data_IF_986444740981
#
_entry.id   IF_986444740981
#
_cell.length_a   1.000
_cell.length_b   1.000
_cell.length_c   1.000
_cell.angle_alpha   90.00
_cell.angle_beta   90.00
_cell.angle_gamma   90.00
#
_symmetry.space_group_name_H-M   'P 1'
#
loop_
_entity.id
_entity.type
_entity.pdbx_description
1 polymer ?
#
# COMPACT_ATOMS: atom_id res chain seq x y z
N UNK A 1 25.63 -21.80 71.06
CA UNK A 1 26.29 -20.95 70.57
C UNK A 1 26.38 -20.28 69.46
N UNK A 2 24.78 -19.09 69.16
CA UNK A 2 26.12 -18.09 68.74
C UNK A 2 26.78 -18.40 67.35
N UNK A 3 25.51 -17.83 65.77
CA UNK A 3 25.18 -16.47 65.49
C UNK A 3 25.59 -16.07 64.17
N UNK A 4 25.02 -16.25 63.16
CA UNK A 4 25.12 -14.45 62.34
C UNK A 4 25.28 -14.18 61.78
N UNK A 5 25.69 -14.19 60.74
CA UNK A 5 25.43 -13.01 59.79
C UNK A 5 25.36 -13.43 58.12
N UNK A 6 24.32 -12.88 57.69
CA UNK A 6 23.73 -11.38 57.27
C UNK A 6 24.08 -11.52 55.83
N UNK A 7 23.37 -10.70 54.40
CA UNK A 7 23.66 -10.55 53.30
C UNK A 7 23.33 -11.09 52.33
N UNK A 8 22.27 -10.86 51.28
CA UNK A 8 21.15 -9.95 50.98
C UNK A 8 20.14 -10.46 50.76
N UNK A 9 18.93 -9.54 50.42
CA UNK A 9 17.80 -9.47 50.57
C UNK A 9 17.86 -8.57 48.67
N UNK A 10 16.74 -8.48 47.77
CA UNK A 10 16.23 -7.31 46.87
C UNK A 10 17.10 -8.46 45.65
N UNK A 11 16.38 -8.55 45.03
CA UNK A 11 15.87 -8.25 43.39
C UNK A 11 14.99 -9.60 42.56
N UNK A 12 13.69 -9.59 43.51
CA UNK A 12 12.16 -9.59 42.52
C UNK A 12 12.47 -8.49 41.49
N UNK A 13 12.84 -8.85 40.38
CA UNK A 13 12.50 -7.70 39.11
C UNK A 13 11.21 -7.69 39.01
N UNK A 14 10.45 -6.35 39.82
CA UNK A 14 8.72 -6.73 39.47
C UNK A 14 8.45 -6.20 38.10
N UNK A 15 8.60 -6.90 37.23
CA UNK A 15 8.18 -6.64 35.85
C UNK A 15 6.90 -5.98 35.84
N UNK A 16 7.02 -4.93 35.29
CA UNK A 16 5.89 -3.97 35.03
C UNK A 16 4.03 -4.63 34.92
N UNK A 17 3.02 -4.22 35.18
CA UNK A 17 1.86 -4.83 34.34
C UNK A 17 1.94 -4.08 33.59
N UNK A 18 1.95 -4.58 31.80
CA UNK A 18 1.87 -4.24 30.76
C UNK A 18 0.49 -4.50 29.90
N UNK A 19 -0.11 -3.77 29.71
CA UNK A 19 -1.20 -3.98 27.98
C UNK A 19 -0.56 -5.05 27.07
N UNK A 20 -0.64 -5.90 27.05
CA UNK A 20 -0.47 -6.94 25.90
C UNK A 20 -1.19 -6.66 24.14
N UNK A 21 -2.42 -6.43 24.89
CA UNK A 21 -2.43 -5.98 23.43
C UNK A 21 -4.37 -5.32 23.72
N UNK A 22 -4.68 -4.80 22.68
CA UNK A 22 -6.35 -4.53 22.48
C UNK A 22 -6.66 -5.33 21.33
N UNK A 23 -8.12 -5.63 21.32
CA UNK A 23 -8.45 -6.74 20.09
C UNK A 23 -10.08 -6.01 20.26
N UNK A 24 -10.68 -5.35 19.19
CA UNK A 24 -9.68 -5.60 17.97
C UNK A 24 -8.91 -4.34 18.61
N UNK A 25 -8.19 -4.05 17.43
CA UNK A 25 -6.71 -3.17 17.72
C UNK A 25 -7.61 -1.62 17.19
N UNK A 26 -8.33 -1.72 16.28
CA UNK A 26 -8.98 -0.59 15.34
C UNK A 26 -10.39 -0.77 15.26
N UNK A 27 -10.71 0.43 15.96
CA UNK A 27 -12.45 0.88 15.56
C UNK A 27 -12.78 2.29 14.48
N UNK A 28 -14.42 2.47 14.37
CA UNK A 28 -14.63 3.22 13.57
C UNK A 28 -15.03 4.25 14.55
N UNK A 29 -14.72 5.04 14.60
CA UNK A 29 -14.39 6.34 15.12
C UNK A 29 -16.37 6.82 15.73
N UNK A 30 -17.00 7.06 15.23
CA UNK A 30 -18.85 7.84 15.16
C UNK A 30 -19.30 6.31 15.81
N UNK A 31 -18.70 5.18 16.21
CA UNK A 31 -19.62 3.67 16.55
C UNK A 31 -18.86 3.36 17.98
N UNK A 32 -20.01 3.35 19.28
CA UNK A 32 -19.40 2.15 20.35
C UNK A 32 -19.05 0.78 19.40
N UNK A 33 -17.95 0.50 20.02
CA UNK A 33 -17.72 -1.24 19.88
C UNK A 33 -16.95 -1.89 21.53
N UNK A 34 -17.55 -3.09 21.57
CA UNK A 34 -16.91 -3.58 22.39
C UNK A 34 -15.48 -4.05 22.33
N UNK A 35 -14.72 -3.56 23.09
CA UNK A 35 -12.90 -4.50 23.23
C UNK A 35 -12.47 -4.98 24.43
N UNK A 36 -11.32 -5.69 24.17
CA UNK A 36 -11.03 -6.19 25.02
C UNK A 36 -9.09 -5.76 25.22
N UNK A 37 -8.88 -5.81 26.27
CA UNK A 37 -7.72 -5.31 26.84
C UNK A 37 -7.11 -6.60 27.94
N UNK A 38 -5.99 -7.21 27.37
CA UNK A 38 -5.03 -8.32 27.81
C UNK A 38 -3.94 -7.64 28.22
N UNK A 39 -4.00 -7.90 29.53
CA UNK A 39 -2.70 -7.58 30.33
C UNK A 39 -1.41 -8.83 30.23
N UNK A 40 -0.27 -8.72 31.00
CA UNK A 40 0.81 -9.78 30.62
C UNK A 40 0.49 -10.66 32.04
N UNK A 41 -0.11 -9.99 33.35
CA UNK A 41 -0.02 -10.42 34.73
C UNK A 41 -1.64 -10.43 35.09
N UNK A 42 -1.90 -10.84 36.18
CA UNK A 42 -2.99 -11.18 36.89
C UNK A 42 -3.54 -9.51 37.40
N UNK A 43 -4.52 -8.86 36.78
CA UNK A 43 -5.42 -7.77 37.96
C UNK A 43 -5.55 -7.69 39.06
N UNK A 44 -5.52 -7.30 39.71
CA UNK A 44 -5.76 -7.13 41.06
C UNK A 44 -7.30 -7.34 41.49
N UNK A 45 -7.76 -8.43 41.64
CA UNK A 45 -8.95 -8.92 41.86
C UNK A 45 -9.41 -8.66 43.33
N UNK A 46 -8.80 -7.99 44.62
CA UNK A 46 -8.85 -7.85 45.61
C UNK A 46 -9.43 -6.66 46.11
N UNK A 47 -10.08 -5.63 45.48
CA UNK A 47 -11.08 -4.13 45.34
C UNK A 47 -11.83 -4.50 44.50
N UNK A 48 -13.44 -3.79 45.19
CA UNK A 48 -14.51 -3.51 44.16
C UNK A 48 -14.21 -2.27 43.62
N UNK A 49 -13.07 -1.68 43.19
CA UNK A 49 -12.45 -0.68 42.79
C UNK A 49 -12.66 -0.60 41.05
N UNK A 50 -13.50 0.67 40.44
CA UNK A 50 -13.95 0.54 39.29
C UNK A 50 -12.37 0.43 38.33
N UNK A 51 -12.36 -0.15 36.96
CA UNK A 51 -11.16 -0.08 36.11
C UNK A 51 -11.82 1.09 35.40
N UNK A 52 -10.66 1.97 34.97
CA UNK A 52 -11.17 2.98 33.75
C UNK A 52 -10.17 3.18 33.28
N UNK A 53 -10.60 3.56 31.44
CA UNK A 53 -9.43 3.91 30.25
C UNK A 53 -9.73 5.02 30.19
N UNK A 54 -8.79 5.78 29.75
CA UNK A 54 -8.38 7.12 28.65
C UNK A 54 -7.99 6.92 27.72
N UNK A 55 -8.74 7.12 26.58
CA UNK A 55 -8.12 7.22 25.36
C UNK A 55 -7.38 8.88 24.88
N UNK A 56 -6.80 8.98 25.36
CA UNK A 56 -5.81 10.30 25.11
C UNK A 56 -5.46 10.48 23.31
N UNK A 57 -5.91 11.64 23.12
CA UNK A 57 -5.34 11.92 21.43
C UNK A 57 -5.30 13.23 21.12
N UNK A 58 -5.20 13.59 20.07
CA UNK A 58 -5.19 15.13 19.14
C UNK A 58 -6.25 15.99 20.08
N UNK A 59 -7.37 15.12 19.69
CA UNK A 59 -8.92 15.86 20.51
C UNK A 59 -9.13 15.97 21.69
N UNK A 60 -8.27 15.24 22.34
CA UNK A 60 -8.85 15.19 23.90
C UNK A 60 -8.24 14.12 24.78
N UNK A 61 -8.60 13.92 26.00
CA UNK A 61 -9.07 12.07 26.52
C UNK A 61 -10.32 12.56 26.77
N UNK A 62 -10.98 11.29 26.73
CA UNK A 62 -11.86 10.36 26.74
C UNK A 62 -11.73 9.28 27.74
N UNK A 63 -12.52 9.44 28.68
CA UNK A 63 -12.55 8.33 29.74
C UNK A 63 -13.79 7.46 29.24
N UNK A 64 -13.89 6.30 29.59
CA UNK A 64 -14.74 5.40 29.71
C UNK A 64 -14.80 3.85 30.74
N UNK A 65 -15.24 3.67 31.60
CA UNK A 65 -15.29 2.36 32.60
C UNK A 65 -15.40 1.14 32.03
N UNK A 66 -14.12 0.18 32.84
CA UNK A 66 -14.07 -1.07 32.11
C UNK A 66 -14.48 -1.79 33.39
N UNK A 67 -15.19 -3.59 32.50
CA UNK A 67 -15.27 -4.18 33.40
C UNK A 67 -14.28 -5.37 33.36
N UNK A 68 -13.97 -6.07 34.60
CA UNK A 68 -13.30 -6.87 34.55
C UNK A 68 -13.71 -8.45 34.01
N UNK A 69 -13.13 -8.83 33.31
CA UNK A 69 -13.80 -10.06 32.47
C UNK A 69 -13.27 -11.18 33.20
N UNK A 70 -11.82 -11.04 33.34
CA UNK A 70 -10.93 -12.64 34.14
C UNK A 70 -9.66 -11.73 34.61
N UNK A 71 -9.06 -12.82 35.29
CA UNK A 71 -7.96 -12.62 36.03
C UNK A 71 -6.81 -11.59 35.07
N UNK A 72 -7.22 -11.39 34.02
CA UNK A 72 -5.87 -10.61 33.12
C UNK A 72 -6.39 -10.09 32.00
N UNK A 73 -7.74 -10.03 31.83
CA UNK A 73 -8.58 -9.57 30.65
C UNK A 73 -9.76 -8.18 31.36
N UNK A 74 -9.59 -7.21 30.46
CA UNK A 74 -10.93 -6.09 31.05
C UNK A 74 -11.70 -5.96 29.43
N UNK A 75 -13.15 -5.51 29.76
CA UNK A 75 -13.77 -5.41 28.43
C UNK A 75 -13.93 -4.21 29.15
N UNK A 76 -14.56 -3.22 27.83
CA UNK A 76 -14.85 -1.77 27.91
C UNK A 76 -15.58 -1.84 26.25
N UNK A 77 -16.58 -0.51 26.43
CA UNK A 77 -17.38 -0.05 25.12
C UNK A 77 -16.61 0.76 24.79
N UNK A 78 -16.12 1.32 23.92
CA UNK A 78 -15.27 2.58 22.98
C UNK A 78 -15.95 3.61 23.04
N UNK A 79 -15.50 5.08 23.74
CA UNK A 79 -16.13 5.94 23.12
C UNK A 79 -15.88 6.40 21.61
N UNK A 80 -17.49 7.21 21.64
CA UNK A 80 -17.20 8.30 20.04
C UNK A 80 -16.23 8.63 20.24
N UNK A 81 -15.16 8.38 18.82
CA UNK A 81 -14.36 9.72 19.69
C UNK A 81 -14.24 10.81 18.59
N UNK A 82 -14.00 12.15 18.16
CA UNK A 82 -14.94 13.63 17.27
C UNK A 82 -13.20 13.07 16.54
N UNK A 83 -12.51 12.76 16.53
CA UNK A 83 -11.59 12.70 15.21
C UNK A 83 -10.89 11.96 15.12
N UNK A 84 -10.82 10.35 13.95
CA UNK A 84 -10.22 9.52 13.43
C UNK A 84 -8.44 9.97 13.35
N UNK A 85 -8.16 9.37 14.24
CA UNK A 85 -6.71 9.58 14.86
C UNK A 85 -6.02 8.37 15.73
N UNK A 86 -4.99 8.06 15.59
CA UNK A 86 -3.93 7.46 16.49
C UNK A 86 -3.58 7.95 18.05
N UNK A 87 -4.70 6.99 18.94
CA UNK A 87 -5.18 7.31 20.34
C UNK A 87 -4.13 6.54 21.16
N UNK A 88 -3.39 6.76 22.65
CA UNK A 88 -3.05 5.97 23.61
C UNK A 88 -3.92 5.73 24.77
N UNK A 89 -4.54 4.54 24.72
CA UNK A 89 -5.76 4.42 25.93
C UNK A 89 -4.58 3.85 26.96
N UNK A 90 -5.01 4.40 28.20
CA UNK A 90 -4.16 4.61 29.29
C UNK A 90 -5.32 3.61 30.36
N UNK A 91 -4.70 2.66 31.01
CA UNK A 91 -5.78 1.48 31.91
C UNK A 91 -5.41 1.99 33.33
N UNK A 92 -6.38 2.66 33.82
CA UNK A 92 -6.28 3.13 35.06
C UNK A 92 -7.05 2.22 36.51
N UNK A 93 -6.69 1.87 37.82
CA UNK A 93 -7.42 1.09 38.54
C UNK A 93 -7.59 1.64 40.22
N UNK A 94 -8.57 1.73 40.31
CA UNK A 94 -8.85 2.51 42.03
C UNK A 94 -9.32 3.89 41.75
N UNK A 95 -9.95 3.79 42.84
CA UNK A 95 -10.36 5.42 43.24
C UNK A 95 -9.08 6.55 42.50
N UNK A 96 -7.84 6.32 43.16
CA UNK A 96 -6.66 6.76 43.38
C UNK A 96 -6.12 6.40 41.84
N UNK A 97 -6.90 6.20 40.82
CA UNK A 97 -6.29 6.28 39.76
C UNK A 97 -4.95 5.54 39.60
N UNK A 98 -4.52 4.39 39.94
CA UNK A 98 -3.08 3.89 39.55
C UNK A 98 -2.96 3.48 37.91
N UNK A 99 -2.10 4.28 37.25
CA UNK A 99 -1.81 3.42 36.07
C UNK A 99 -1.07 2.58 36.46
N UNK A 100 -1.97 1.16 35.37
CA UNK A 100 -2.01 -0.07 35.52
C UNK A 100 -1.33 -0.65 33.79
N UNK A 101 -0.93 0.20 32.80
CA UNK A 101 -0.07 -0.16 31.84
C UNK A 101 -1.06 1.18 30.58
N UNK A 102 -0.57 1.13 29.26
CA UNK A 102 -0.56 2.05 28.40
C UNK A 102 -0.63 1.16 26.83
N UNK A 103 -1.59 1.17 25.69
CA UNK A 103 -1.31 0.94 24.77
C UNK A 103 -1.87 1.58 23.31
N UNK A 104 -1.25 1.44 22.32
CA UNK A 104 -1.83 2.63 20.92
C UNK A 104 -2.77 1.73 20.97
N UNK A 105 -4.29 2.38 20.15
CA UNK A 105 -5.16 2.50 19.61
C UNK A 105 -5.36 3.35 18.71
N UNK A 106 -6.23 2.56 17.62
CA UNK A 106 -6.49 3.99 16.57
C UNK A 106 -8.18 3.89 16.35
N UNK A 107 -8.66 4.71 16.07
CA UNK A 107 -10.07 5.04 15.63
C UNK A 107 -9.98 5.40 14.18
N UNK A 108 -10.71 4.88 13.56
CA UNK A 108 -10.63 5.36 12.00
C UNK A 108 -11.69 5.85 11.62
N UNK A 109 -11.97 6.55 10.57
CA UNK A 109 -13.26 7.15 10.33
C UNK A 109 -13.59 6.08 8.66
N UNK A 110 -15.24 6.57 8.50
CA UNK A 110 -15.84 5.72 7.22
C UNK A 110 -15.05 5.74 6.00
N UNK A 111 -14.76 6.65 5.76
CA UNK A 111 -13.57 7.25 4.57
C UNK A 111 -12.41 6.57 5.00
N UNK A 112 -11.44 6.55 5.67
CA UNK A 112 -10.28 5.56 5.91
C UNK A 112 -10.26 3.91 6.03
N UNK A 113 -11.44 3.82 6.49
CA UNK A 113 -12.15 2.55 6.07
C UNK A 113 -12.04 1.97 4.38
N UNK A 114 -12.90 2.89 3.85
CA UNK A 114 -13.50 2.60 2.42
C UNK A 114 -11.71 2.59 1.23
N UNK A 115 -11.10 4.17 1.61
CA UNK A 115 -10.01 4.21 1.37
C UNK A 115 -9.07 3.19 1.50
N UNK A 116 -8.47 2.60 2.66
CA UNK A 116 -8.00 1.34 2.79
C UNK A 116 -8.72 -0.05 2.15
N UNK A 117 -9.99 -0.52 2.05
CA UNK A 117 -10.56 -1.36 1.34
C UNK A 117 -10.13 -1.57 -0.37
N UNK A 118 -10.38 -0.17 -0.67
CA UNK A 118 -10.63 0.01 -2.04
C UNK A 118 -8.44 0.14 -2.86
N UNK A 119 -7.53 0.70 -1.48
CA UNK A 119 -6.70 1.03 -2.04
C UNK A 119 -5.63 -0.26 -1.68
N UNK A 120 -6.11 -1.38 -0.85
CA UNK A 120 -5.61 -2.93 -0.18
C UNK A 120 -5.94 -3.46 -1.76
N UNK A 121 -7.26 -3.19 -2.26
CA UNK A 121 -7.81 -4.10 -3.49
C UNK A 121 -7.05 -3.79 -4.45
N UNK A 122 -7.11 -2.49 -5.25
CA UNK A 122 -6.83 -2.05 -5.95
C UNK A 122 -5.40 -1.93 -6.82
N UNK A 123 -4.34 -2.30 -5.93
CA UNK A 123 -2.63 -2.64 -6.21
C UNK A 123 -3.20 -3.23 -7.40
N UNK A 124 -2.48 -3.21 -8.66
CA UNK A 124 -2.82 -4.11 -9.91
C UNK A 124 -1.30 -4.61 -10.20
N UNK A 125 -0.42 -4.66 -9.70
CA UNK A 125 0.43 -5.80 -9.28
C UNK A 125 0.50 -6.93 -8.56
N UNK A 126 -0.28 -6.42 -7.56
CA UNK A 126 -0.70 -7.75 -6.44
C UNK A 126 -2.29 -8.35 -7.33
N UNK A 127 -3.11 -7.57 -8.07
CA UNK A 127 -4.36 -8.18 -7.85
C UNK A 127 -3.57 -9.06 -9.58
N UNK A 128 -2.66 -9.01 -10.39
CA UNK A 128 -2.21 -8.94 -11.43
C UNK A 128 -1.19 -10.47 -11.18
N UNK A 129 -0.39 -10.65 -10.15
CA UNK A 129 0.73 -11.64 -9.06
C UNK A 129 -0.64 -12.70 -8.42
N UNK A 130 -1.73 -12.44 -8.32
CA UNK A 130 -2.70 -13.42 -7.76
C UNK A 130 -3.59 -13.85 -8.90
N UNK A 131 -4.15 -13.50 -10.27
CA UNK A 131 -4.35 -13.76 -11.04
C UNK A 131 -3.68 -15.00 -12.10
N UNK A 132 -1.97 -14.41 -11.87
CA UNK A 132 -1.19 -15.65 -12.35
C UNK A 132 -0.62 -16.32 -11.09
N UNK A 133 -1.19 -16.52 -10.56
CA UNK A 133 -0.73 -17.59 -9.30
C UNK A 133 0.40 -17.25 -8.75
N UNK A 134 0.77 -16.45 -8.94
CA UNK A 134 2.64 -15.92 -8.78
C UNK A 134 2.55 -15.12 -6.80
N UNK A 135 3.94 -15.73 -6.35
CA UNK A 135 3.90 -15.05 -5.15
C UNK A 135 3.70 -13.56 -5.13
N UNK A 136 2.74 -12.80 -4.24
CA UNK A 136 2.14 -11.48 -3.96
C UNK A 136 3.09 -10.81 -3.90
N UNK A 137 4.02 -10.53 -4.17
CA UNK A 137 4.59 -9.14 -4.13
C UNK A 137 5.98 -8.36 -4.84
N UNK A 138 6.27 -9.71 -5.47
CA UNK A 138 7.31 -9.99 -7.38
C UNK A 138 7.31 -8.94 -8.15
N UNK A 139 7.49 -7.84 -8.38
CA UNK A 139 6.93 -7.03 -9.62
C UNK A 139 8.22 -7.95 -10.66
N UNK A 140 9.27 -8.48 -10.57
CA UNK A 140 10.48 -8.81 -11.50
C UNK A 140 9.49 -10.46 -11.84
N UNK A 141 8.99 -11.23 -10.82
CA UNK A 141 8.41 -12.33 -11.78
C UNK A 141 7.14 -12.35 -12.22
N UNK A 142 6.23 -10.95 -11.89
CA UNK A 142 5.57 -10.62 -12.71
C UNK A 142 6.06 -9.84 -14.17
N UNK A 143 6.96 -9.20 -14.37
CA UNK A 143 7.57 -9.15 -15.42
C UNK A 143 7.84 -9.92 -16.49
N UNK A 144 8.78 -11.05 -16.03
CA UNK A 144 8.60 -12.50 -16.63
C UNK A 144 7.53 -12.85 -16.82
N UNK A 145 6.97 -13.27 -15.88
CA UNK A 145 5.72 -14.18 -16.45
C UNK A 145 4.69 -13.49 -17.50
N UNK A 146 4.70 -12.01 -17.07
CA UNK A 146 3.94 -11.07 -18.63
C UNK A 146 4.51 -11.61 -19.64
N UNK A 147 5.99 -11.24 -19.78
CA UNK A 147 7.03 -10.72 -21.12
C UNK A 147 6.24 -12.49 -21.66
N UNK A 148 6.69 -13.68 -20.98
CA UNK A 148 7.07 -14.90 -21.47
C UNK A 148 5.26 -14.98 -21.89
N UNK A 149 4.44 -14.77 -21.12
CA UNK A 149 3.17 -15.00 -21.34
C UNK A 149 2.33 -14.33 -23.20
N UNK A 150 2.99 -13.04 -23.42
CA UNK A 150 3.21 -12.34 -24.01
C UNK A 150 3.50 -13.04 -25.39
N UNK A 151 4.66 -13.47 -25.15
CA UNK A 151 5.04 -14.26 -26.36
C UNK A 151 5.11 -15.69 -26.41
N UNK A 152 4.66 -16.18 -25.60
CA UNK A 152 3.80 -17.62 -26.08
C UNK A 152 2.91 -17.57 -26.70
N UNK A 153 2.07 -16.58 -26.82
CA UNK A 153 0.52 -16.60 -26.74
C UNK A 153 0.35 -15.95 -28.03
N UNK A 154 1.40 -14.18 -28.36
CA UNK A 154 0.56 -13.53 -29.73
C UNK A 154 1.61 -14.33 -30.65
N UNK A 155 0.78 -14.21 -31.97
CA UNK A 155 1.33 -14.76 -33.00
C UNK A 155 2.13 -13.92 -33.89
N UNK A 156 2.65 -14.20 -34.72
CA UNK A 156 3.52 -12.99 -35.83
C UNK A 156 2.64 -12.49 -36.10
N UNK A 157 3.03 -11.25 -36.58
CA UNK A 157 2.80 -9.90 -37.00
C UNK A 157 1.24 -9.14 -36.07
N UNK A 158 0.65 -9.73 -35.27
CA UNK A 158 0.16 -9.11 -34.08
C UNK A 158 0.10 -8.02 -33.54
N UNK A 159 -0.88 -6.76 -34.26
CA UNK A 159 -0.55 -5.90 -33.96
C UNK A 159 -1.60 -5.28 -32.69
N UNK A 160 -1.02 -6.06 -31.51
CA UNK A 160 -1.62 -5.30 -30.17
C UNK A 160 -1.54 -4.05 -30.30
N UNK A 161 -0.56 -3.44 -30.51
CA UNK A 161 -0.12 -1.95 -29.71
C UNK A 161 -0.81 -0.77 -30.88
N UNK A 162 -1.01 -0.75 -32.62
CA UNK A 162 -1.62 -0.29 -33.20
C UNK A 162 -2.95 0.20 -33.35
N UNK A 163 -3.53 -0.69 -32.20
CA UNK A 163 -5.50 -0.94 -32.12
C UNK A 163 -5.73 0.87 -32.39
N UNK A 164 -5.21 1.66 -31.88
CA UNK A 164 -4.75 3.09 -31.47
C UNK A 164 -4.91 4.03 -32.86
N UNK A 165 -5.10 3.54 -33.97
CA UNK A 165 -5.11 4.33 -35.64
C UNK A 165 -6.34 5.77 -35.33
N UNK A 166 -7.30 5.44 -34.38
CA UNK A 166 -8.78 6.83 -34.55
C UNK A 166 -8.71 7.29 -33.18
N UNK A 167 -7.68 7.99 -32.95
CA UNK A 167 -6.98 9.16 -32.15
C UNK A 167 -6.53 9.80 -33.09
N UNK A 168 -7.47 10.64 -33.49
CA UNK A 168 -7.21 11.77 -34.53
C UNK A 168 -6.07 12.94 -33.73
N UNK A 169 -6.22 12.78 -32.22
CA UNK A 169 -4.68 14.01 -31.96
C UNK A 169 -3.40 13.04 -30.96
N UNK A 170 -3.85 11.60 -30.62
CA UNK A 170 -2.58 10.66 -30.33
C UNK A 170 -2.53 11.41 -28.65
N UNK A 171 -3.59 11.47 -28.14
CA UNK A 171 -4.06 11.38 -26.96
C UNK A 171 -5.38 11.33 -26.44
N UNK A 172 -5.62 10.45 -25.41
CA UNK A 172 -5.86 9.46 -24.56
C UNK A 172 -6.55 9.83 -23.57
N UNK A 173 -8.15 9.84 -23.03
CA UNK A 173 -9.00 9.84 -21.84
C UNK A 173 -8.34 8.77 -20.90
N UNK A 174 -7.63 7.77 -20.90
CA UNK A 174 -7.06 7.11 -20.24
C UNK A 174 -5.87 7.12 -19.49
N UNK A 175 -5.61 6.58 -18.28
CA UNK A 175 -4.30 6.80 -17.41
C UNK A 175 -3.15 5.91 -18.12
N UNK A 176 -3.68 4.50 -18.30
CA UNK A 176 -2.72 3.82 -19.29
C UNK A 176 -3.57 3.37 -20.39
N UNK A 177 -3.32 3.89 -21.30
CA UNK A 177 -4.21 4.02 -22.62
C UNK A 177 -3.14 2.72 -23.46
N UNK A 178 -1.96 1.86 -23.34
CA UNK A 178 -1.43 1.31 -23.94
C UNK A 178 -0.72 0.76 -22.39
N UNK A 179 -0.23 -0.91 -23.05
CA UNK A 179 0.05 -1.63 -21.66
C UNK A 179 1.54 -1.12 -22.10
N UNK A 180 2.46 -0.62 -22.45
CA UNK A 180 3.70 0.06 -22.66
C UNK A 180 3.41 1.59 -21.30
N UNK A 181 2.27 1.99 -21.46
CA UNK A 181 1.94 2.99 -20.06
C UNK A 181 1.86 2.24 -18.99
N UNK A 182 1.37 1.26 -18.69
CA UNK A 182 1.53 0.51 -17.61
C UNK A 182 3.01 -0.06 -16.97
N UNK A 183 3.72 -0.74 -18.05
CA UNK A 183 4.88 -1.29 -17.89
C UNK A 183 5.56 -0.15 -17.79
N UNK A 184 5.64 1.35 -17.88
CA UNK A 184 6.66 2.20 -17.63
C UNK A 184 6.48 2.91 -15.91
N UNK A 185 4.79 3.01 -15.43
CA UNK A 185 4.70 2.68 -14.62
C UNK A 185 4.85 1.88 -13.24
N UNK A 186 4.59 0.87 -13.80
CA UNK A 186 5.45 -0.20 -13.13
C UNK A 186 6.67 -0.92 -12.90
N UNK A 187 7.40 0.06 -14.07
CA UNK A 187 9.09 -0.75 -13.81
C UNK A 187 9.55 -2.44 -14.86
N UNK A 188 8.37 -2.39 -15.51
CA UNK A 188 8.09 -3.44 -16.20
C UNK A 188 9.35 -3.94 -17.69
N UNK A 189 10.65 -3.99 -17.17
CA UNK A 189 11.54 -3.82 -18.27
C UNK A 189 11.69 -4.95 -18.99
N UNK A 190 11.49 -5.94 -18.57
CA UNK A 190 11.20 -7.29 -19.80
C UNK A 190 9.71 -7.09 -20.66
N UNK A 191 9.19 -6.63 -20.00
CA UNK A 191 7.76 -6.64 -20.88
C UNK A 191 8.05 -5.26 -21.87
N UNK A 192 8.25 -4.69 -21.50
CA UNK A 192 8.93 -3.45 -22.31
C UNK A 192 9.87 -3.72 -23.29
N UNK A 193 10.71 -4.76 -23.09
CA UNK A 193 11.52 -4.76 -24.09
C UNK A 193 10.68 -5.67 -24.86
N UNK A 194 10.03 -6.36 -24.95
CA UNK A 194 9.49 -7.61 -25.97
C UNK A 194 8.46 -6.67 -26.32
N UNK A 195 8.05 -5.83 -25.64
CA UNK A 195 6.80 -5.10 -26.36
C UNK A 195 7.54 -4.14 -27.47
N UNK A 196 8.46 -3.48 -27.14
CA UNK A 196 9.01 -3.44 -28.63
C UNK A 196 9.69 -3.42 -29.56
N UNK A 197 9.35 -5.14 -30.01
CA UNK A 197 9.77 -5.87 -30.80
C UNK A 197 8.71 -6.47 -32.01
N UNK A 198 7.14 -5.91 -31.30
CA UNK A 198 6.37 -6.28 -31.74
C UNK A 198 5.52 -4.93 -32.49
N UNK A 199 4.46 -5.17 -33.85
CA UNK A 199 4.62 -4.37 -34.52
C UNK A 199 3.68 -3.03 -33.58
N UNK A 200 3.42 -1.74 -33.97
CA UNK A 200 2.63 -1.18 -33.38
C UNK A 200 3.40 -0.33 -32.15
N UNK A 201 4.60 -0.74 -31.26
CA UNK A 201 5.24 -0.12 -30.21
C UNK A 201 5.69 1.35 -30.67
N UNK A 202 5.91 1.24 -31.84
CA UNK A 202 6.57 2.80 -31.83
C UNK A 202 4.87 4.33 -31.91
N UNK A 203 3.89 3.29 -32.43
CA UNK A 203 2.46 4.29 -32.62
C UNK A 203 2.36 4.54 -31.10
N UNK A 204 2.35 3.09 -30.15
CA UNK A 204 2.33 3.19 -28.54
C UNK A 204 3.24 4.07 -27.34
N UNK A 205 4.31 4.09 -27.87
CA UNK A 205 4.92 5.00 -27.81
C UNK A 205 5.28 6.68 -27.64
N UNK A 206 3.76 6.98 -29.43
CA UNK A 206 3.51 8.16 -28.80
C UNK A 206 2.49 9.00 -28.90
N UNK A 207 1.92 7.99 -28.55
CA UNK A 207 0.54 7.97 -27.61
C UNK A 207 1.31 8.77 -26.08
N UNK A 208 -0.06 9.95 -25.48
CA UNK A 208 0.27 10.13 -24.30
C UNK A 208 -1.17 9.85 -23.66
N UNK A 209 -1.05 9.69 -22.56
CA UNK A 209 -2.59 9.62 -21.41
C UNK A 209 -2.64 10.77 -21.10
N UNK A 210 -3.93 10.44 -20.39
CA UNK A 210 -4.86 12.03 -20.01
C UNK A 210 -3.99 12.92 -19.35
N UNK A 211 -2.69 12.76 -18.15
CA UNK A 211 -1.63 14.16 -18.20
C UNK A 211 -1.28 14.38 -19.03
N UNK A 212 -1.34 13.91 -20.53
CA UNK A 212 -0.27 14.48 -21.64
C UNK A 212 0.89 13.81 -21.55
N UNK A 213 1.08 12.61 -20.71
CA UNK A 213 2.29 12.34 -20.56
C UNK A 213 2.28 10.86 -21.65
N UNK A 214 4.37 10.95 -21.82
CA UNK A 214 4.49 9.83 -22.74
C UNK A 214 5.05 8.58 -22.19
N UNK A 215 4.92 7.12 -22.32
CA UNK A 215 5.08 6.22 -22.03
C UNK A 215 6.85 6.94 -20.94
N UNK A 216 7.62 7.23 -21.79
CA UNK A 216 8.88 7.58 -20.86
C UNK A 216 9.10 8.42 -19.89
N UNK A 217 7.71 9.71 -19.82
CA UNK A 217 7.63 10.55 -18.67
C UNK A 217 7.18 9.63 -17.64
N UNK A 218 6.44 9.23 -17.80
CA UNK A 218 5.82 7.81 -16.66
C UNK A 218 6.76 7.53 -15.75
N UNK A 219 8.07 6.49 -16.79
CA UNK A 219 8.92 5.84 -16.38
C UNK A 219 9.89 6.76 -15.43
N UNK A 220 9.99 8.12 -15.89
CA UNK A 220 10.94 8.99 -15.69
C UNK A 220 10.71 9.33 -13.62
N UNK A 221 9.47 9.28 -14.02
CA UNK A 221 8.91 9.91 -12.91
C UNK A 221 8.38 9.03 -11.93
N UNK A 222 8.49 7.85 -12.15
CA UNK A 222 8.35 6.53 -11.03
C UNK A 222 10.18 6.44 -11.03
N UNK A 223 10.80 7.40 -11.01
CA UNK A 223 12.54 6.86 -10.96
C UNK A 223 12.80 5.89 -11.86
N UNK A 224 12.14 5.58 -12.88
CA UNK A 224 13.31 4.41 -13.73
C UNK A 224 13.74 5.17 -14.63
N UNK A 225 14.55 5.62 -14.71
CA UNK A 225 15.59 6.62 -15.62
C UNK A 225 16.20 5.81 -16.57
N UNK A 226 17.05 4.42 -16.48
CA UNK A 226 17.40 3.83 -17.61
C UNK A 226 16.32 3.42 -18.29
N UNK A 227 14.66 2.77 -17.86
CA UNK A 227 13.83 2.53 -19.15
C UNK A 227 13.16 3.66 -19.55
N UNK A 228 13.20 5.12 -19.16
CA UNK A 228 12.67 6.06 -19.92
C UNK A 228 13.67 6.28 -21.02
N UNK A 229 14.73 6.57 -20.77
CA UNK A 229 16.16 6.95 -21.87
C UNK A 229 16.04 5.54 -23.09
N UNK A 230 15.65 4.19 -22.56
CA UNK A 230 15.28 3.60 -23.79
C UNK A 230 14.13 3.55 -24.41
N UNK A 231 13.51 3.57 -23.92
CA UNK A 231 11.75 3.92 -24.24
C UNK A 231 12.14 5.57 -24.96
N UNK A 232 12.50 6.71 -24.33
CA UNK A 232 12.77 7.61 -25.16
C UNK A 232 13.76 7.80 -26.50
N UNK A 233 14.93 7.17 -26.62
CA UNK A 233 15.69 6.43 -27.56
C UNK A 233 15.11 5.78 -29.09
N UNK A 234 14.30 4.77 -28.33
CA UNK A 234 13.55 4.13 -29.27
C UNK A 234 12.37 4.89 -30.07
N UNK A 235 12.05 5.96 -29.18
CA UNK A 235 10.73 7.07 -30.21
C UNK A 235 12.15 7.83 -31.44
N UNK A 236 13.00 8.20 -30.57
CA UNK A 236 13.57 9.58 -31.34
C UNK A 236 14.15 9.19 -32.32
N UNK A 237 14.86 7.58 -32.16
CA UNK A 237 15.56 7.00 -33.58
C UNK A 237 15.08 7.03 -34.91
N UNK A 238 13.27 6.92 -34.69
CA UNK A 238 12.67 6.75 -35.83
C UNK A 238 12.48 7.99 -36.60
N UNK A 239 12.41 8.85 -35.93
CA UNK A 239 12.22 10.33 -36.33
C UNK A 239 13.51 10.97 -36.99
N UNK A 240 14.37 10.34 -36.41
CA UNK A 240 16.12 10.54 -37.53
C UNK A 240 15.68 9.53 -38.79
N UNK A 241 15.33 8.11 -38.80
CA UNK A 241 15.50 7.54 -39.81
C UNK A 241 14.32 7.76 -41.12
N UNK A 242 13.17 8.43 -40.52
CA UNK A 242 12.33 8.54 -41.61
C UNK A 242 12.44 10.17 -41.97
N UNK A 243 12.80 10.80 -41.85
CA UNK A 243 13.42 12.03 -41.83
C UNK A 243 14.78 11.81 -43.02
N UNK A 244 15.42 10.92 -42.67
CA UNK A 244 16.78 10.82 -43.80
C UNK A 244 16.15 10.35 -44.94
N UNK A 245 14.99 9.51 -44.92
CA UNK A 245 14.65 8.46 -46.20
C UNK A 245 13.84 9.62 -46.84
N UNK A 246 12.90 10.27 -46.15
CA UNK A 246 11.98 11.26 -46.70
C UNK A 246 12.80 12.71 -47.51
N UNK A 247 14.12 12.82 -46.80
CA UNK A 247 15.08 13.44 -47.56
C UNK A 247 15.83 13.18 -48.73
N UNK A 248 16.09 11.61 -48.93
CA UNK A 248 16.63 10.60 -49.56
C UNK A 248 16.11 10.49 -51.01
N UNK A 249 14.51 10.38 -50.59
CA UNK A 249 13.81 9.47 -52.11
C UNK A 249 12.46 10.19 -51.54
N UNK A 250 12.36 11.56 -52.44
CA UNK A 250 11.10 12.38 -51.95
C UNK A 250 9.77 11.34 -53.11
N UNK A 251 10.03 10.75 -54.03
CA UNK A 251 9.14 10.00 -54.99
C UNK A 251 8.80 8.84 -54.24
N UNK A 252 8.72 8.05 -53.39
CA UNK A 252 7.95 7.35 -52.58
C UNK A 252 6.83 7.46 -51.57
N UNK A 253 7.29 8.71 -51.21
CA UNK A 253 5.89 9.21 -50.45
C UNK A 253 4.85 9.31 -50.83
N UNK A 254 4.27 8.96 -51.95
CA UNK A 254 2.59 9.23 -52.83
C UNK A 254 2.77 7.80 -52.91
N UNK A 255 2.95 7.20 -52.55
CA UNK A 255 2.28 5.72 -53.28
C UNK A 255 1.81 4.70 -51.69
N UNK A 256 1.69 5.41 -50.90
CA UNK A 256 1.40 4.75 -49.61
C UNK A 256 0.52 5.78 -48.64
N UNK A 257 -0.52 6.50 -49.10
CA UNK A 257 -1.69 6.78 -48.37
C UNK A 257 -3.12 6.19 -48.72
#
# INVERSE_FOLDING_TARGET
MHSQDLGNDEALVNDPLIVKAIIPPRVQNDVKEEIVIVFNKRLPSKSRSPFSVDFVGTAGAVQVSAKQLNSSTLILETPEYPVASVVTAYVYHGINRRLLGQHAFEFLSRSDTFYRLLYTELDPVKFMCESLSLSSTDVLSLDCALADTFTSNAPEGFNFLGIHKNTEAGESTAEHPTLLHFAAQFGLSRLIATLLHYPGAQEACAIKNYHGKWPYNIAEDHGFKQLADNLRTFRDCLKVYLTTISSKYPSLSKSCL
#
